data_IF_537123017074
#
_entry.id   IF_537123017074
#
_cell.length_a   1.000
_cell.length_b   1.000
_cell.length_c   1.000
_cell.angle_alpha   90.00
_cell.angle_beta   90.00
_cell.angle_gamma   90.00
#
_symmetry.space_group_name_H-M   'P 1'
#
loop_
_entity.id
_entity.type
_entity.pdbx_description
1 polymer ?
#
# COMPACT_ATOMS: atom_id res chain seq x y z
N UNK A 1 48.52 -25.57 21.33
CA UNK A 1 47.93 -25.61 19.82
C UNK A 1 49.06 -25.76 18.80
N UNK A 2 48.47 -26.72 18.25
CA UNK A 2 49.16 -27.45 16.84
C UNK A 2 48.98 -26.70 15.88
N UNK A 3 50.03 -26.30 15.19
CA UNK A 3 50.49 -25.11 14.00
C UNK A 3 50.08 -25.96 12.63
N UNK A 4 48.98 -25.92 11.92
CA UNK A 4 48.73 -26.47 10.67
C UNK A 4 48.73 -25.53 9.69
N UNK A 5 49.67 -25.42 9.25
CA UNK A 5 50.37 -24.53 7.61
C UNK A 5 49.26 -25.14 7.03
N UNK A 6 48.34 -24.76 6.13
CA UNK A 6 47.78 -25.01 5.14
C UNK A 6 48.50 -25.67 3.82
N UNK A 7 48.71 -26.84 3.23
CA UNK A 7 49.74 -27.13 2.39
C UNK A 7 48.94 -26.47 1.26
N UNK A 8 49.52 -25.94 0.08
CA UNK A 8 48.97 -25.63 -0.95
C UNK A 8 49.68 -26.40 -2.37
N UNK A 9 49.34 -27.72 -2.49
CA UNK A 9 49.68 -28.86 -3.34
C UNK A 9 49.43 -27.48 -4.49
N UNK A 10 50.66 -27.29 -5.96
CA UNK A 10 50.53 -26.77 -6.75
C UNK A 10 50.41 -27.94 -8.05
N UNK A 11 49.48 -27.63 -8.71
CA UNK A 11 49.21 -29.15 -9.42
C UNK A 11 50.63 -29.21 -10.79
N UNK A 12 51.85 -28.90 -10.47
CA UNK A 12 53.05 -29.15 -11.36
C UNK A 12 53.02 -30.14 -10.57
N UNK A 13 53.53 -30.41 -9.65
CA UNK A 13 54.15 -31.59 -8.65
C UNK A 13 53.37 -33.32 -8.83
N UNK A 14 51.41 -32.96 -9.65
CA UNK A 14 50.91 -34.34 -9.37
C UNK A 14 51.52 -35.15 -10.67
N UNK A 15 51.36 -36.93 -10.05
CA UNK A 15 51.39 -37.30 -11.13
C UNK A 15 49.94 -37.37 -12.13
N UNK A 16 50.09 -37.62 -13.61
CA UNK A 16 48.77 -37.62 -14.70
C UNK A 16 48.16 -38.59 -14.55
N UNK A 17 47.46 -39.42 -13.77
CA UNK A 17 45.91 -39.86 -13.20
C UNK A 17 45.77 -38.77 -11.79
N UNK A 18 46.29 -38.27 -11.03
CA UNK A 18 45.85 -37.29 -10.33
C UNK A 18 45.20 -36.11 -10.76
N UNK A 19 46.20 -35.22 -11.70
CA UNK A 19 45.82 -34.42 -12.52
C UNK A 19 44.56 -34.77 -13.54
N UNK A 20 44.03 -35.62 -14.08
CA UNK A 20 43.02 -35.87 -15.04
C UNK A 20 41.52 -35.93 -14.12
N UNK A 21 41.98 -36.70 -12.54
CA UNK A 21 40.92 -36.72 -11.75
C UNK A 21 40.37 -35.31 -11.05
N UNK A 22 41.52 -34.21 -11.02
CA UNK A 22 40.85 -32.93 -10.71
C UNK A 22 40.26 -32.49 -11.76
N UNK A 23 40.89 -32.03 -12.92
CA UNK A 23 40.12 -31.71 -14.31
C UNK A 23 39.16 -32.20 -14.60
N UNK A 24 38.94 -33.40 -14.33
CA UNK A 24 37.58 -34.05 -14.89
C UNK A 24 36.78 -33.08 -13.42
N UNK A 25 36.90 -33.05 -11.92
CA UNK A 25 36.27 -32.92 -10.78
C UNK A 25 36.07 -31.34 -11.06
N UNK A 26 36.69 -30.29 -11.42
CA UNK A 26 36.93 -29.04 -11.95
C UNK A 26 36.04 -28.73 -12.93
N UNK A 27 36.19 -29.91 -13.87
CA UNK A 27 34.80 -29.77 -15.08
C UNK A 27 33.66 -30.05 -14.79
N UNK A 28 33.27 -30.91 -13.81
CA UNK A 28 32.17 -31.22 -13.25
C UNK A 28 31.44 -29.86 -12.52
N UNK A 29 32.74 -29.57 -11.72
CA UNK A 29 32.14 -28.34 -10.76
C UNK A 29 31.67 -27.16 -11.51
N UNK A 30 32.65 -27.27 -12.44
CA UNK A 30 31.68 -25.49 -13.74
C UNK A 30 30.56 -26.33 -14.17
N UNK A 31 30.18 -27.44 -14.70
CA UNK A 31 28.96 -27.80 -15.11
C UNK A 31 27.78 -27.72 -14.37
N UNK A 32 28.16 -28.21 -13.03
CA UNK A 32 27.60 -27.92 -11.44
C UNK A 32 27.04 -26.49 -11.49
N UNK A 33 27.86 -25.51 -11.79
CA UNK A 33 27.77 -23.76 -11.56
C UNK A 33 26.71 -23.30 -12.65
N UNK A 34 27.35 -23.91 -13.63
CA UNK A 34 26.51 -23.31 -14.75
C UNK A 34 24.98 -24.17 -15.35
N UNK A 35 24.77 -25.44 -14.50
CA UNK A 35 23.46 -25.58 -14.33
C UNK A 35 22.89 -25.20 -12.73
N UNK A 36 22.88 -24.74 -12.24
CA UNK A 36 22.74 -24.17 -11.49
C UNK A 36 21.76 -23.12 -11.87
N UNK A 37 20.49 -22.71 -11.03
CA UNK A 37 19.35 -22.02 -11.63
C UNK A 37 19.85 -20.37 -11.75
N UNK A 38 20.91 -20.09 -10.93
CA UNK A 38 21.93 -19.00 -11.36
C UNK A 38 21.56 -18.47 -13.16
N UNK A 39 22.41 -19.33 -13.79
CA UNK A 39 22.33 -18.76 -15.25
C UNK A 39 20.69 -19.09 -15.97
N UNK A 40 20.17 -18.79 -15.16
CA UNK A 40 18.48 -18.65 -15.59
C UNK A 40 18.39 -17.38 -15.19
N UNK A 41 18.96 -16.27 -15.04
CA UNK A 41 19.18 -15.01 -14.81
C UNK A 41 18.91 -15.17 -16.80
N UNK A 42 17.80 -15.45 -17.50
CA UNK A 42 18.01 -14.61 -19.04
C UNK A 42 17.72 -13.83 -18.70
N UNK A 43 18.07 -12.90 -19.35
CA UNK A 43 18.16 -11.67 -20.35
C UNK A 43 17.17 -11.26 -20.00
N UNK A 44 16.20 -11.48 -19.43
CA UNK A 44 15.31 -10.20 -18.90
C UNK A 44 14.86 -9.19 -19.67
N UNK A 45 14.38 -8.80 -20.74
CA UNK A 45 14.21 -7.65 -21.35
C UNK A 45 14.16 -6.91 -20.41
N UNK A 46 14.64 -5.76 -20.03
CA UNK A 46 14.69 -4.70 -19.00
C UNK A 46 13.02 -4.43 -18.21
N UNK A 47 12.71 -4.96 -17.48
CA UNK A 47 11.00 -5.19 -17.04
C UNK A 47 10.64 -3.76 -17.09
N UNK A 48 9.87 -2.79 -17.22
CA UNK A 48 9.44 -1.82 -16.94
C UNK A 48 9.15 -2.19 -15.49
N UNK A 49 9.70 -1.85 -14.60
CA UNK A 49 9.06 -1.93 -13.30
C UNK A 49 7.81 -1.54 -12.98
N UNK A 50 7.06 -2.51 -12.87
CA UNK A 50 5.52 -2.63 -12.85
C UNK A 50 5.05 -1.85 -11.63
N UNK A 51 5.34 -0.01 -11.53
CA UNK A 51 4.97 0.20 -10.37
C UNK A 51 3.58 0.80 -10.55
N UNK A 52 2.59 0.16 -9.16
CA UNK A 52 1.41 -0.14 -9.57
C UNK A 52 0.92 1.23 -7.77
N UNK A 53 2.23 1.66 -7.22
CA UNK A 53 1.46 2.49 -6.34
C UNK A 53 1.24 3.80 -6.77
N UNK A 54 1.52 4.68 -8.13
CA UNK A 54 0.25 5.73 -8.60
C UNK A 54 -1.23 5.37 -8.49
N UNK A 55 -1.73 3.95 -9.00
CA UNK A 55 -2.78 3.89 -9.13
C UNK A 55 -3.92 3.30 -8.08
N UNK A 56 -2.79 2.81 -6.96
CA UNK A 56 -3.39 2.60 -5.35
C UNK A 56 -3.54 4.19 -4.97
N UNK A 57 -2.60 4.46 -5.24
CA UNK A 57 -2.65 6.25 -4.48
C UNK A 57 -3.60 6.80 -5.18
N UNK A 58 -4.11 6.90 -6.62
CA UNK A 58 -5.16 7.93 -7.48
C UNK A 58 -6.62 6.97 -6.95
N UNK A 59 -6.68 6.22 -7.18
CA UNK A 59 -7.61 5.08 -6.63
C UNK A 59 -8.31 5.51 -5.41
N UNK A 60 -8.04 5.71 -3.78
CA UNK A 60 -7.84 6.37 -2.85
C UNK A 60 -7.90 7.52 -2.59
N UNK A 61 -7.40 8.25 -3.49
CA UNK A 61 -7.62 10.03 -2.98
C UNK A 61 -8.52 10.02 -3.67
N UNK A 62 -8.93 9.50 -5.14
CA UNK A 62 -10.02 9.92 -5.84
C UNK A 62 -11.26 9.88 -4.87
N UNK A 63 -11.25 7.87 -4.39
CA UNK A 63 -12.86 7.96 -3.18
C UNK A 63 -12.77 8.84 -2.10
N UNK A 64 -11.67 9.02 -1.54
CA UNK A 64 -11.76 9.69 -0.67
C UNK A 64 -11.96 11.15 -0.52
N UNK A 65 -11.63 11.98 -1.37
CA UNK A 65 -11.88 13.14 -1.98
C UNK A 65 -13.35 13.79 -2.00
N UNK A 66 -13.75 12.79 -2.83
CA UNK A 66 -15.55 12.73 -3.12
C UNK A 66 -16.22 12.42 -2.12
N UNK A 67 -15.92 11.57 -0.70
CA UNK A 67 -16.23 10.92 0.17
C UNK A 67 -16.27 12.23 1.36
N UNK A 68 -15.05 12.88 0.95
CA UNK A 68 -14.88 13.76 2.61
C UNK A 68 -15.52 15.11 1.95
N UNK A 69 -16.22 15.78 0.87
CA UNK A 69 -16.63 16.42 0.09
C UNK A 69 -18.01 16.32 1.07
N UNK A 70 -18.31 15.38 0.93
CA UNK A 70 -19.83 14.94 1.69
C UNK A 70 -19.71 15.28 3.12
N UNK A 71 -18.71 14.72 3.74
CA UNK A 71 -18.85 14.63 4.86
C UNK A 71 -18.51 16.15 5.45
N UNK A 72 -17.77 16.87 4.86
CA UNK A 72 -17.28 18.23 5.10
C UNK A 72 -18.69 19.72 4.48
N UNK A 73 -19.62 19.08 4.12
CA UNK A 73 -20.95 19.94 3.68
C UNK A 73 -20.07 20.61 2.99
N UNK A 74 -19.36 20.39 1.89
CA UNK A 74 -18.52 21.58 0.47
C UNK A 74 -19.63 20.85 -0.56
N UNK A 75 -20.37 22.29 -0.51
CA UNK A 75 -20.85 21.94 -1.67
C UNK A 75 -22.70 20.73 -1.89
N UNK A 76 -22.08 20.14 -1.05
CA UNK A 76 -23.78 18.84 -1.05
C UNK A 76 -24.35 19.25 0.51
N UNK A 77 -25.03 18.95 0.81
CA UNK A 77 -25.59 18.61 2.53
C UNK A 77 -25.30 17.90 3.13
N UNK A 78 -24.99 17.94 4.44
CA UNK A 78 -24.49 16.85 4.84
C UNK A 78 -25.28 15.62 5.31
N UNK A 79 -26.68 15.71 5.23
CA UNK A 79 -27.71 14.62 5.13
C UNK A 79 -28.05 14.40 3.44
N UNK A 80 -27.48 14.40 2.79
CA UNK A 80 -27.40 13.99 1.28
C UNK A 80 -26.89 12.41 1.32
N UNK A 81 -27.78 12.00 0.44
CA UNK A 81 -27.74 10.54 -0.17
C UNK A 81 -25.82 10.12 0.08
N UNK A 82 -25.43 9.17 -0.24
CA UNK A 82 -23.88 9.42 -0.64
C UNK A 82 -23.67 8.05 -1.13
N UNK A 83 -24.86 8.36 -2.26
CA UNK A 83 -25.24 7.52 -3.49
C UNK A 83 -24.11 7.61 -4.57
N UNK A 84 -23.76 8.73 -4.64
CA UNK A 84 -22.24 8.59 -5.19
C UNK A 84 -21.21 8.64 -4.73
N UNK A 85 -20.89 8.38 -3.90
CA UNK A 85 -19.57 7.49 -3.20
C UNK A 85 -19.64 6.20 -3.14
N UNK A 86 -20.55 5.51 -3.78
CA UNK A 86 -21.18 4.41 -3.66
C UNK A 86 -20.10 3.72 -5.20
N UNK A 87 -19.94 4.09 -6.16
CA UNK A 87 -19.91 3.89 -7.54
C UNK A 87 -18.16 4.02 -7.43
N UNK A 88 -17.28 5.05 -7.00
CA UNK A 88 -16.31 4.97 -6.87
C UNK A 88 -15.48 3.99 -5.97
N UNK A 89 -16.44 4.07 -4.62
CA UNK A 89 -16.34 3.34 -3.52
C UNK A 89 -15.92 1.29 -4.30
N UNK A 90 -17.06 1.20 -4.89
CA UNK A 90 -17.37 -0.32 -5.37
C UNK A 90 -15.67 -0.14 -6.36
N UNK A 91 -16.36 0.85 -7.39
CA UNK A 91 -15.06 0.48 -8.80
C UNK A 91 -13.50 0.71 -8.50
N UNK A 92 -13.28 2.07 -7.83
CA UNK A 92 -12.21 2.61 -7.90
C UNK A 92 -11.33 2.29 -6.47
N UNK A 93 -12.14 3.03 -5.72
CA UNK A 93 -11.17 2.98 -4.08
C UNK A 93 -11.44 1.48 -3.52
N UNK A 94 -12.29 0.75 -4.28
CA UNK A 94 -12.26 -0.06 -4.21
C UNK A 94 -11.77 -1.62 -4.79
N UNK A 95 -12.34 -1.80 -5.97
CA UNK A 95 -11.56 -3.01 -6.96
C UNK A 95 -10.01 -2.85 -7.35
N UNK A 96 -9.93 -1.31 -7.86
CA UNK A 96 -9.02 -1.29 -8.75
C UNK A 96 -7.73 -1.02 -7.69
N UNK A 97 -8.48 -0.53 -6.34
CA UNK A 97 -7.06 -0.15 -5.36
C UNK A 97 -7.12 -1.41 -4.98
N UNK A 98 -7.82 -2.44 -4.90
CA UNK A 98 -7.18 -4.15 -4.48
C UNK A 98 -6.53 -4.66 -5.53
N UNK A 99 -6.56 -4.49 -6.56
CA UNK A 99 -5.94 -5.00 -7.55
C UNK A 99 -4.47 -4.52 -7.65
N UNK A 100 -4.66 -2.99 -7.68
CA UNK A 100 -3.02 -2.31 -7.23
C UNK A 100 -2.48 -2.87 -6.26
N UNK A 101 -2.94 -3.15 -5.08
CA UNK A 101 -1.88 -4.07 -4.14
C UNK A 101 -1.44 -5.47 -4.35
N UNK A 102 -2.69 -6.48 -5.35
CA UNK A 102 -1.80 -7.31 -5.50
C UNK A 102 -0.98 -7.48 -6.65
N UNK A 103 -1.00 -6.33 -7.39
CA UNK A 103 0.36 -5.83 -8.38
C UNK A 103 1.58 -5.77 -7.50
N UNK A 104 1.56 -4.89 -6.26
CA UNK A 104 2.64 -4.88 -5.34
C UNK A 104 3.01 -6.14 -5.10
N UNK A 105 2.57 -6.79 -4.23
CA UNK A 105 2.89 -8.12 -3.82
C UNK A 105 3.38 -8.88 -5.27
N UNK A 106 2.69 -8.63 -6.46
CA UNK A 106 4.24 -9.80 -7.31
C UNK A 106 5.42 -8.73 -7.59
N UNK A 107 5.51 -7.51 -7.27
CA UNK A 107 7.14 -6.82 -7.01
C UNK A 107 7.57 -6.53 -5.82
N UNK A 108 7.52 -7.46 -4.77
CA UNK A 108 7.94 -7.70 -3.44
C UNK A 108 7.81 -6.44 -2.64
N UNK A 109 6.96 -5.56 -3.04
CA UNK A 109 6.69 -4.19 -1.87
C UNK A 109 5.39 -5.04 -1.41
N UNK A 110 5.91 -5.49 -0.18
CA UNK A 110 4.85 -6.21 0.61
C UNK A 110 3.86 -4.95 1.49
N UNK A 111 4.52 -3.56 1.99
CA UNK A 111 4.04 -2.64 3.20
C UNK A 111 3.00 -1.85 1.89
N UNK A 112 3.04 -1.77 0.32
CA UNK A 112 2.18 -1.08 -0.52
C UNK A 112 1.15 -1.98 -0.57
N UNK A 113 1.57 -3.23 -0.77
CA UNK A 113 0.36 -4.28 -1.17
C UNK A 113 -0.52 -4.23 -0.14
N UNK A 114 -0.10 -4.52 1.38
CA UNK A 114 -1.16 -4.29 2.35
C UNK A 114 -1.95 -3.33 2.82
N UNK A 115 -0.68 -2.07 2.20
CA UNK A 115 -2.14 -1.17 2.29
C UNK A 115 -3.02 -0.64 1.01
N UNK A 116 -3.05 -0.85 0.18
CA UNK A 116 -3.73 -0.79 -1.02
C UNK A 116 -4.72 -1.72 -1.09
N UNK A 117 -4.53 -3.33 -0.67
CA UNK A 117 -5.40 -4.29 -0.72
C UNK A 117 -5.98 -4.17 0.61
N UNK A 118 -5.87 -3.67 1.71
CA UNK A 118 -6.71 -3.26 3.07
C UNK A 118 -7.58 -1.80 2.23
N UNK A 119 -6.74 -0.80 2.22
CA UNK A 119 -7.81 0.22 1.61
C UNK A 119 -8.74 -0.15 0.65
N UNK A 120 -8.55 -1.04 -0.55
CA UNK A 120 -9.87 -1.57 -1.19
C UNK A 120 -10.59 -2.43 -1.01
N UNK A 121 -10.28 -3.11 0.33
CA UNK A 121 -11.03 -4.08 1.12
C UNK A 121 -12.05 -3.36 1.92
N UNK A 122 -11.49 -2.15 2.59
CA UNK A 122 -12.17 -0.71 2.90
C UNK A 122 -13.36 -0.32 2.36
N UNK A 123 -12.93 0.41 0.93
CA UNK A 123 -14.00 0.89 0.33
C UNK A 123 -15.49 -0.11 -0.15
N UNK A 124 -14.98 -1.48 -0.81
CA UNK A 124 -15.62 -2.06 -0.84
C UNK A 124 -16.47 -2.51 0.00
N UNK A 125 -16.08 -2.85 1.36
CA UNK A 125 -17.10 -3.14 2.56
C UNK A 125 -17.72 -1.69 2.94
N UNK A 126 -17.44 -0.40 2.77
CA UNK A 126 -18.22 1.01 2.88
C UNK A 126 -19.36 0.99 1.86
N UNK A 127 -18.89 0.59 0.60
CA UNK A 127 -20.44 0.21 -0.57
C UNK A 127 -21.16 -0.81 -0.20
N UNK A 128 -20.88 -2.44 0.74
CA UNK A 128 -21.79 -2.54 0.47
C UNK A 128 -22.25 -2.70 1.27
N UNK A 129 -22.07 -2.27 2.77
CA UNK A 129 -22.98 -1.25 4.17
C UNK A 129 -24.05 -0.53 3.57
N UNK A 130 -23.72 0.59 2.79
CA UNK A 130 -24.56 1.58 2.07
C UNK A 130 -25.15 1.21 1.10
N UNK A 131 -25.14 0.28 0.14
CA UNK A 131 -26.04 0.06 -1.21
C UNK A 131 -27.46 -1.29 -0.11
N UNK A 132 -28.45 -0.11 -0.47
CA UNK A 132 -29.42 -0.80 -0.05
C UNK A 132 -29.90 -2.21 -0.62
N UNK A 133 -29.23 -2.55 -1.83
CA UNK A 133 -29.76 -3.90 -2.75
C UNK A 133 -29.34 -5.16 -1.57
N UNK A 134 -28.05 -4.79 -0.85
CA UNK A 134 -27.34 -5.71 -0.07
C UNK A 134 -28.13 -5.74 1.45
N UNK A 135 -28.82 -4.56 2.12
CA UNK A 135 -29.42 -4.65 3.04
C UNK A 135 -28.69 -5.04 4.45
N UNK A 136 -27.54 -4.84 4.44
CA UNK A 136 -26.74 -5.05 5.65
C UNK A 136 -27.30 -4.06 7.19
N UNK A 137 -27.70 -3.16 6.41
CA UNK A 137 -27.93 -2.05 7.70
C UNK A 137 -29.94 -2.20 8.04
N UNK A 138 -30.37 -2.98 6.65
CA UNK A 138 -32.13 -3.41 7.18
C UNK A 138 -32.69 -3.11 8.42
N UNK A 139 -32.20 -3.99 9.36
CA UNK A 139 -32.12 -5.13 10.50
C UNK A 139 -32.02 -3.32 11.69
N UNK A 140 -31.36 -2.52 11.52
CA UNK A 140 -31.10 -1.67 12.47
C UNK A 140 -32.29 -0.51 11.99
N UNK A 141 -33.13 -0.47 13.15
CA UNK A 141 -34.34 -0.09 13.23
C UNK A 141 -34.23 1.10 14.33
N UNK A 142 -33.26 1.62 15.32
CA UNK A 142 -33.05 2.55 15.87
C UNK A 142 -31.69 3.18 15.60
N UNK A 143 -31.52 4.50 15.05
CA UNK A 143 -30.95 5.24 14.87
C UNK A 143 -29.18 5.27 15.58
N UNK A 144 -29.67 5.10 17.22
CA UNK A 144 -28.27 4.95 17.99
C UNK A 144 -27.46 4.25 17.72
N UNK A 145 -28.55 2.48 17.40
CA UNK A 145 -28.07 1.45 17.57
C UNK A 145 -27.22 1.13 16.33
N UNK A 146 -27.28 1.60 15.01
CA UNK A 146 -26.96 2.19 14.07
C UNK A 146 -25.60 3.07 13.86
N UNK A 147 -25.98 4.08 14.57
CA UNK A 147 -24.52 5.42 14.90
C UNK A 147 -23.78 4.30 15.39
N UNK A 148 -23.61 3.54 16.65
CA UNK A 148 -22.63 3.08 17.63
C UNK A 148 -22.40 1.77 16.65
N UNK A 149 -22.63 0.90 15.87
CA UNK A 149 -22.43 0.04 14.92
C UNK A 149 -21.31 0.47 13.94
N UNK A 150 -21.82 1.61 13.31
CA UNK A 150 -20.90 2.11 12.53
C UNK A 150 -19.82 3.07 13.11
N UNK A 151 -19.94 3.45 14.37
CA UNK A 151 -18.36 3.85 15.27
C UNK A 151 -17.91 2.96 15.25
N UNK A 152 -17.78 1.33 15.72
CA UNK A 152 -17.10 0.24 16.24
C UNK A 152 -16.87 0.04 14.25
N UNK A 153 -17.45 0.19 13.75
CA UNK A 153 -16.86 -0.23 12.02
C UNK A 153 -15.51 1.06 11.63
N UNK A 154 -15.58 2.26 12.05
CA UNK A 154 -14.53 3.48 11.79
C UNK A 154 -13.51 3.51 13.31
N UNK A 155 -13.99 2.71 13.90
CA UNK A 155 -12.52 2.57 15.54
C UNK A 155 -11.92 1.47 14.55
N UNK A 156 -12.13 0.30 14.33
CA UNK A 156 -11.31 -1.32 13.82
C UNK A 156 -10.47 -0.21 12.65
N UNK A 157 -10.99 0.92 12.01
CA UNK A 157 -10.08 1.36 10.71
C UNK A 157 -9.44 2.19 10.75
N UNK A 158 -9.70 3.05 12.05
CA UNK A 158 -8.39 3.92 12.95
C UNK A 158 -7.32 2.88 13.69
N UNK A 159 -7.96 2.14 13.99
CA UNK A 159 -6.93 1.45 14.85
C UNK A 159 -5.70 0.90 13.50
N UNK A 160 -6.54 0.16 12.83
CA UNK A 160 -5.34 -0.35 11.87
C UNK A 160 -5.21 0.46 10.70
N UNK A 161 -5.21 2.05 11.01
CA UNK A 161 -4.75 3.05 10.21
C UNK A 161 -3.48 2.93 11.18
N UNK A 162 -3.83 3.23 12.06
CA UNK A 162 -2.39 3.71 13.47
C UNK A 162 -1.32 2.96 13.41
N UNK A 163 -1.64 1.41 13.23
CA UNK A 163 -1.05 0.38 13.11
C UNK A 163 -0.09 0.46 11.78
N UNK A 164 -0.71 0.67 10.80
CA UNK A 164 0.07 1.50 9.41
C UNK A 164 0.62 2.56 9.57
N UNK A 165 0.32 3.70 10.40
CA UNK A 165 1.08 4.30 10.44
C UNK A 165 2.67 4.66 11.27
N UNK A 166 2.28 3.39 12.25
CA UNK A 166 3.95 2.70 12.43
C UNK A 166 4.52 2.31 11.68
N UNK A 167 4.38 1.34 10.79
CA UNK A 167 4.54 0.59 9.60
C UNK A 167 5.58 1.82 8.22
N UNK A 168 4.80 2.89 7.90
CA UNK A 168 5.50 4.12 7.51
C UNK A 168 6.38 4.73 7.90
N UNK A 169 6.43 4.71 9.30
CA UNK A 169 7.86 6.08 9.44
C UNK A 169 9.16 6.17 8.72
N UNK A 170 9.37 4.61 8.69
CA UNK A 170 10.94 4.79 8.00
C UNK A 170 10.88 5.22 6.01
N UNK A 171 9.69 5.67 5.75
CA UNK A 171 8.95 5.33 4.51
C UNK A 171 9.67 7.20 4.37
N UNK A 172 8.81 7.80 3.53
CA UNK A 172 8.89 9.46 3.15
C UNK A 172 8.39 10.55 4.47
N UNK A 173 8.31 11.75 4.15
CA UNK A 173 7.20 12.48 4.77
C UNK A 173 5.96 12.65 4.44
N UNK A 174 5.79 12.57 3.31
CA UNK A 174 4.10 12.94 2.19
C UNK A 174 3.87 11.14 2.66
N UNK A 175 4.33 10.89 2.39
CA UNK A 175 3.60 9.44 3.21
C UNK A 175 3.17 9.06 4.53
N UNK A 176 4.38 9.60 5.47
CA UNK A 176 3.80 10.10 6.67
C UNK A 176 2.67 10.71 6.85
N UNK A 177 2.92 12.01 6.44
CA UNK A 177 1.77 12.68 6.25
C UNK A 177 0.27 12.20 6.01
N UNK A 178 0.02 11.72 5.01
CA UNK A 178 -0.97 10.78 4.01
C UNK A 178 -1.23 9.67 5.50
N UNK A 179 -0.79 9.52 6.06
CA UNK A 179 -1.23 8.50 7.49
C UNK A 179 -1.66 9.21 8.62
N UNK A 180 -1.11 10.13 8.90
CA UNK A 180 -1.30 10.93 9.58
C UNK A 180 -2.57 11.98 9.91
N UNK A 181 -2.94 12.40 8.63
CA UNK A 181 -3.84 12.98 8.29
C UNK A 181 -5.38 11.95 8.11
N UNK A 182 -4.94 11.02 7.32
CA UNK A 182 -5.97 9.86 7.71
C UNK A 182 -6.56 9.25 8.83
N UNK A 183 -5.23 9.05 9.99
CA UNK A 183 -5.76 8.45 11.57
C UNK A 183 -6.84 9.59 11.97
N UNK A 184 -6.18 11.23 11.52
CA UNK A 184 -6.99 11.65 12.47
C UNK A 184 -8.45 11.71 12.05
N UNK A 185 -8.65 11.81 10.57
CA UNK A 185 -9.63 11.56 9.50
C UNK A 185 -10.81 10.80 10.84
N UNK A 186 -10.24 9.34 10.42
CA UNK A 186 -10.97 8.10 10.89
C UNK A 186 -11.63 8.25 12.58
N UNK A 187 -10.55 8.62 13.56
CA UNK A 187 -10.94 8.71 14.80
C UNK A 187 -11.71 9.92 14.95
N UNK A 188 -12.13 10.95 14.51
CA UNK A 188 -12.84 12.33 14.20
C UNK A 188 -14.45 11.94 13.69
N UNK A 189 -14.06 10.51 12.60
CA UNK A 189 -15.75 10.31 12.08
C UNK A 189 -15.91 9.11 12.98
N UNK A 190 -15.42 8.21 13.63
CA UNK A 190 -15.16 7.26 14.90
C UNK A 190 -15.98 8.07 16.09
N UNK A 191 -15.96 9.11 16.26
CA UNK A 191 -15.74 10.03 17.96
C UNK A 191 -17.34 10.67 17.10
N UNK A 192 -17.64 10.96 15.89
CA UNK A 192 -18.87 11.87 15.04
C UNK A 192 -20.01 10.39 15.26
N UNK A 193 -19.59 9.29 15.09
CA UNK A 193 -20.55 8.15 15.02
C UNK A 193 -21.30 8.01 16.61
N UNK A 194 -20.35 7.90 17.50
CA UNK A 194 -20.45 7.50 19.42
C UNK A 194 -21.13 8.56 19.66
N UNK A 195 -21.16 9.56 19.61
CA UNK A 195 -21.66 11.37 19.69
C UNK A 195 -22.76 11.25 18.84
N UNK A 196 -23.65 10.46 18.27
CA UNK A 196 -24.96 10.48 17.49
C UNK A 196 -25.10 11.27 16.05
N UNK A 197 -23.83 11.10 15.63
CA UNK A 197 -23.65 11.79 14.03
C UNK A 197 -23.38 13.16 14.35
N UNK A 198 -22.73 13.76 15.18
CA UNK A 198 -22.39 14.96 15.68
C UNK A 198 -21.93 15.64 14.73
N UNK A 199 -22.55 16.70 13.94
CA UNK A 199 -22.35 17.09 12.49
C UNK A 199 -20.75 18.10 12.71
N UNK A 200 -20.39 19.00 13.63
CA UNK A 200 -19.40 19.68 13.62
C UNK A 200 -17.96 18.41 13.36
N UNK A 201 -18.39 17.53 14.01
CA UNK A 201 -16.83 16.06 14.24
C UNK A 201 -16.68 16.03 12.54
N UNK A 202 -17.97 15.52 12.28
CA UNK A 202 -18.11 14.41 10.70
C UNK A 202 -17.62 15.84 10.01
N UNK A 203 -17.99 17.27 9.80
CA UNK A 203 -17.28 18.16 9.24
C UNK A 203 -15.72 18.17 9.59
N UNK A 204 -15.11 18.18 10.48
CA UNK A 204 -13.92 17.97 11.12
C UNK A 204 -13.02 16.92 10.18
N UNK A 205 -13.86 15.78 10.40
CA UNK A 205 -13.38 14.49 9.84
C UNK A 205 -13.18 14.71 7.91
N UNK A 206 -14.35 15.32 7.03
CA UNK A 206 -14.01 15.19 5.67
C UNK A 206 -13.29 16.70 5.23
N UNK A 207 -12.81 17.61 6.48
CA UNK A 207 -11.94 18.28 5.97
C UNK A 207 -10.10 17.97 6.25
N UNK A 208 -10.21 17.07 7.01
CA UNK A 208 -8.77 16.08 7.05
C UNK A 208 -9.00 15.22 5.88
N UNK A 209 -10.08 14.58 5.87
CA UNK A 209 -10.10 13.95 4.78
C UNK A 209 -9.64 14.13 3.24
N UNK A 210 -10.12 15.48 2.92
CA UNK A 210 -9.87 16.27 1.78
C UNK A 210 -8.25 15.96 1.78
N UNK A 211 -7.56 16.92 2.49
CA UNK A 211 -6.09 17.35 2.80
C UNK A 211 -5.87 15.64 2.67
N UNK A 212 -5.74 14.49 3.55
CA UNK A 212 -5.61 13.34 2.82
C UNK A 212 -5.65 12.98 1.88
N UNK A 213 -6.58 13.25 0.88
CA UNK A 213 -6.95 12.77 -0.70
C UNK A 213 -5.99 13.67 -1.30
N UNK A 214 -5.63 15.17 -0.91
CA UNK A 214 -4.82 15.72 -1.46
C UNK A 214 -2.96 15.63 -1.74
N UNK A 215 -3.17 14.96 -0.86
CA UNK A 215 -1.30 13.96 -0.34
C UNK A 215 -1.24 12.91 -0.88
N UNK A 216 -2.29 12.45 -1.00
CA UNK A 216 -1.86 10.99 -1.76
C UNK A 216 -2.17 10.93 -3.34
N UNK A 217 -2.78 12.23 -3.57
CA UNK A 217 -2.40 12.48 -5.22
C UNK A 217 -1.01 13.05 -5.37
N UNK A 218 -0.65 14.32 -4.61
CA UNK A 218 0.44 14.62 -4.51
C UNK A 218 1.92 13.35 -4.45
N UNK A 219 1.73 12.12 -3.35
CA UNK A 219 2.12 11.25 -4.01
C UNK A 219 2.22 10.35 -5.19
N UNK A 220 1.01 10.21 -5.58
CA UNK A 220 0.71 9.48 -7.04
C UNK A 220 1.60 10.03 -8.25
N UNK A 221 1.55 11.29 -8.13
CA UNK A 221 2.14 12.23 -9.16
C UNK A 221 3.41 12.11 -8.88
N UNK A 222 4.14 12.08 -7.77
CA UNK A 222 5.55 12.09 -7.42
C UNK A 222 6.14 10.41 -7.51
N UNK A 223 5.08 9.81 -7.42
CA UNK A 223 5.70 8.77 -7.86
C UNK A 223 5.76 7.88 -9.49
N UNK A 224 4.68 8.82 -10.62
CA UNK A 224 4.62 8.73 -11.80
C UNK A 224 5.87 9.88 -12.38
N UNK A 225 6.48 10.89 -11.33
CA UNK A 225 7.02 11.62 -12.63
C UNK A 225 8.51 11.30 -11.87
N UNK A 226 9.26 10.63 -13.19
CA UNK A 226 10.46 10.69 -13.20
C UNK A 226 11.18 11.44 -13.71
N UNK A 227 12.99 11.41 -13.68
CA UNK A 227 13.21 12.11 -14.15
C UNK A 227 13.53 11.85 -15.97
N UNK A 228 13.34 10.79 -16.57
CA UNK A 228 12.95 10.42 -17.44
C UNK A 228 12.01 10.90 -18.70
N UNK A 229 10.77 10.91 -17.51
CA UNK A 229 9.18 12.07 -18.27
C UNK A 229 8.96 13.29 -18.23
N UNK A 230 9.70 13.83 -16.98
CA UNK A 230 9.96 15.16 -16.92
C UNK A 230 10.82 15.63 -15.86
N UNK A 231 10.58 17.27 -16.32
CA UNK A 231 11.80 18.22 -16.09
C UNK A 231 12.38 18.46 -14.62
N UNK A 232 11.24 18.11 -13.70
CA UNK A 232 11.57 18.12 -12.27
C UNK A 232 10.99 17.34 -11.59
N UNK A 233 11.83 16.37 -10.13
CA UNK A 233 11.26 15.65 -9.90
C UNK A 233 10.62 16.09 -8.17
N UNK A 234 9.37 15.99 -8.02
CA UNK A 234 8.64 16.50 -6.82
C UNK A 234 9.44 15.85 -5.01
N UNK A 235 9.32 17.11 -4.31
CA UNK A 235 9.82 16.59 -3.36
C UNK A 235 9.51 15.75 -2.12
N UNK A 236 9.62 14.53 -2.12
CA UNK A 236 9.19 13.63 -1.10
C UNK A 236 9.66 13.43 0.19
N UNK A 237 10.54 14.06 0.22
CA UNK A 237 11.96 14.05 1.67
C UNK A 237 12.15 12.58 2.26
N UNK A 238 13.19 11.89 1.45
CA UNK A 238 13.57 10.26 2.23
C UNK A 238 13.76 10.19 3.46
N UNK A 239 13.06 9.34 4.76
CA UNK A 239 13.62 9.65 5.78
C UNK A 239 14.36 8.71 6.04
N UNK A 240 14.99 7.90 5.63
CA UNK A 240 15.79 6.76 5.36
C UNK A 240 17.47 7.51 4.92
N UNK A 241 17.70 9.08 4.71
CA UNK A 241 18.93 9.41 4.23
C UNK A 241 19.00 10.75 5.02
N UNK A 242 18.76 10.99 6.77
CA UNK A 242 18.77 11.38 7.37
C UNK A 242 19.16 10.78 8.99
#
# INVERSE_FOLDING_TARGET
MADTKPITITIENLNEESRLTIEKFLKFEHMMKSSSPESSQLNRPPYHELNAAPLGLCAFALTTFIASMYLAGASVPINASLGVVMGPALCYGGLIQLLAGLLEFRNGNNLLALIFSSYGGFWLSFAALHILAFNFLGDYHDANALNNALGVFFLAWTIYTTLMLISVLRTNFVTIALFVFLVICLSLLTASKFLQSHYNLQRAAGAFGILTASIAWYSAIAHLLSKKNWFFQLPVFEVSRL
#
